data_IF_464609840760
#
_entry.id   IF_464609840760
#
_cell.length_a   1.000
_cell.length_b   1.000
_cell.length_c   1.000
_cell.angle_alpha   90.00
_cell.angle_beta   90.00
_cell.angle_gamma   90.00
#
_symmetry.space_group_name_H-M   'P 1'
#
loop_
_entity.id
_entity.type
_entity.pdbx_description
1 polymer ?
#
# COMPACT_ATOMS: atom_id res chain seq x y z
N UNK A 1 -6.76 -0.25 -10.27
CA UNK A 1 -6.88 -1.21 -10.60
C UNK A 1 -5.76 -2.40 -10.49
N UNK A 2 -4.64 -2.06 -10.91
CA UNK A 2 -3.17 -2.64 -10.89
C UNK A 2 -2.80 -3.35 -9.60
N UNK A 3 -3.30 -2.72 -8.39
CA UNK A 3 -2.20 -2.99 -7.36
C UNK A 3 -3.34 -3.72 -6.32
N UNK A 4 -4.91 -3.16 -6.97
CA UNK A 4 -5.86 -3.81 -6.23
C UNK A 4 -6.48 -5.31 -6.59
N UNK A 5 -5.79 -5.77 -7.97
CA UNK A 5 -5.56 -7.55 -8.41
C UNK A 5 -4.63 -7.60 -7.66
N UNK A 6 -3.38 -7.59 -7.26
CA UNK A 6 -2.60 -7.80 -6.95
C UNK A 6 -2.78 -8.13 -5.18
N UNK A 7 -3.02 -7.31 -4.70
CA UNK A 7 -3.46 -7.23 -3.24
C UNK A 7 -5.07 -8.52 -3.10
N UNK A 8 -5.89 -8.56 -4.20
CA UNK A 8 -7.11 -9.92 -3.80
C UNK A 8 -6.20 -10.95 -4.35
N UNK A 9 -5.12 -11.10 -4.77
CA UNK A 9 -4.46 -12.16 -5.10
C UNK A 9 -3.40 -12.70 -4.09
N UNK A 10 -3.03 -11.52 -3.17
CA UNK A 10 -2.05 -11.77 -1.89
C UNK A 10 -3.49 -12.32 -1.22
N UNK A 11 -3.98 -11.94 -0.68
CA UNK A 11 -5.44 -12.06 -0.43
C UNK A 11 -5.73 -13.45 -0.23
N UNK A 12 -5.85 -13.98 -1.34
CA UNK A 12 -6.42 -15.20 -1.50
C UNK A 12 -5.63 -15.84 -1.41
N UNK A 13 -4.38 -15.69 -2.01
CA UNK A 13 -2.99 -16.72 -1.49
C UNK A 13 -2.58 -16.83 0.17
N UNK A 14 -2.84 -15.68 1.00
CA UNK A 14 -2.97 -15.89 2.27
C UNK A 14 -4.46 -17.04 2.73
N UNK A 15 -5.61 -16.91 2.18
CA UNK A 15 -6.65 -17.43 2.35
C UNK A 15 -6.81 -19.15 1.93
N UNK A 16 -5.44 -19.69 1.24
CA UNK A 16 -5.32 -21.02 0.97
C UNK A 16 -3.60 -21.08 1.22
N UNK A 17 -3.29 -20.49 2.15
CA UNK A 17 -1.83 -20.65 2.98
C UNK A 17 -0.69 -21.03 2.09
N UNK A 18 -0.61 -20.28 0.69
CA UNK A 18 -0.13 -20.37 -0.29
C UNK A 18 1.03 -19.32 0.09
N UNK A 19 0.88 -17.90 0.84
CA UNK A 19 1.66 -17.16 0.84
C UNK A 19 1.43 -16.26 2.05
N UNK A 20 2.01 -15.72 2.53
CA UNK A 20 2.29 -14.81 3.70
C UNK A 20 1.29 -13.60 3.73
N UNK A 21 0.34 -13.41 4.70
CA UNK A 21 0.04 -11.72 4.45
C UNK A 21 0.54 -11.09 5.25
N UNK A 22 1.61 -9.76 4.79
CA UNK A 22 1.84 -8.75 5.60
C UNK A 22 1.69 -7.26 5.15
N UNK A 23 0.87 -7.09 6.70
CA UNK A 23 0.59 -5.73 6.84
C UNK A 23 -0.46 -5.08 5.75
N UNK A 24 -1.62 -5.55 5.77
CA UNK A 24 -2.52 -5.22 4.72
C UNK A 24 -2.13 -5.12 3.38
N UNK A 25 -0.73 -5.53 3.02
CA UNK A 25 -0.13 -5.21 1.41
C UNK A 25 0.57 -3.71 0.40
N UNK A 26 0.06 -3.20 1.80
CA UNK A 26 0.20 -1.20 0.92
C UNK A 26 1.74 -1.63 0.17
N UNK A 27 2.87 -2.57 1.00
CA UNK A 27 4.26 -2.34 0.37
C UNK A 27 4.22 -2.51 -1.36
N UNK A 28 3.15 -3.54 -1.72
CA UNK A 28 3.13 -4.09 -2.90
C UNK A 28 3.15 -3.20 -3.98
N UNK A 29 2.20 -1.85 -3.32
CA UNK A 29 2.01 -0.77 -4.46
C UNK A 29 3.06 0.26 -4.10
N UNK A 30 4.43 0.21 -3.11
CA UNK A 30 4.82 1.47 -3.07
C UNK A 30 6.25 1.59 -4.13
N UNK A 31 6.15 0.98 -5.41
CA UNK A 31 7.15 0.93 -6.40
C UNK A 31 6.46 1.20 -7.50
N UNK A 32 4.86 0.89 -7.36
CA UNK A 32 4.12 1.54 -8.65
C UNK A 32 3.93 3.22 -8.50
N UNK A 33 4.21 3.59 -9.61
CA UNK A 33 4.28 5.01 -10.48
C UNK A 33 2.95 5.48 -9.88
N UNK A 34 1.81 5.13 -10.18
CA UNK A 34 0.08 5.57 -9.27
C UNK A 34 0.42 5.92 -7.74
N UNK A 35 0.94 4.78 -7.11
CA UNK A 35 1.17 4.99 -5.80
C UNK A 35 1.90 6.31 -5.67
N UNK A 36 3.35 6.16 -6.31
CA UNK A 36 3.92 7.45 -6.29
C UNK A 36 3.36 8.75 -6.68
N UNK A 37 2.87 8.84 -7.45
CA UNK A 37 2.30 9.99 -8.12
C UNK A 37 0.85 10.33 -7.12
N UNK A 38 0.40 9.79 -6.27
CA UNK A 38 -0.81 9.83 -5.69
C UNK A 38 -1.03 10.77 -4.89
N UNK A 39 0.60 11.70 -4.21
CA UNK A 39 0.13 12.70 -3.68
C UNK A 39 -0.43 13.91 -4.38
N UNK A 40 0.41 13.80 -5.43
CA UNK A 40 -0.19 15.05 -6.66
C UNK A 40 -1.44 14.74 -7.33
N UNK A 41 -2.04 13.63 -7.50
CA UNK A 41 -3.32 13.34 -7.77
C UNK A 41 -4.78 13.65 -6.93
N UNK A 42 -3.97 13.67 -5.85
CA UNK A 42 -5.06 13.90 -4.75
C UNK A 42 -4.80 15.61 -4.30
N UNK A 43 -3.75 16.20 -4.68
CA UNK A 43 -3.92 17.92 -3.92
C UNK A 43 -5.21 18.44 -4.82
N UNK A 44 -6.12 18.15 -5.05
CA UNK A 44 -7.40 18.83 -5.69
C UNK A 44 -8.52 18.34 -4.44
N UNK A 45 -8.22 17.51 -3.54
CA UNK A 45 -9.24 17.13 -2.65
C UNK A 45 -8.55 17.34 -0.90
N UNK A 46 -7.79 17.69 -1.03
CA UNK A 46 -6.79 17.96 -0.25
C UNK A 46 -7.25 18.68 0.72
N UNK A 47 -8.40 20.15 0.65
CA UNK A 47 -9.48 20.41 1.34
C UNK A 47 -10.34 19.92 2.43
N UNK A 48 -10.79 19.17 1.38
CA UNK A 48 -12.02 18.01 2.19
C UNK A 48 -11.05 16.84 2.56
N UNK A 49 -10.44 16.35 2.10
CA UNK A 49 -9.21 15.21 3.11
C UNK A 49 -9.39 15.88 4.62
N UNK A 50 -8.26 16.81 4.80
CA UNK A 50 -8.06 17.53 6.00
C UNK A 50 -9.03 17.73 6.57
N UNK A 51 -10.35 18.15 6.51
CA UNK A 51 -11.90 18.86 6.49
C UNK A 51 -12.15 17.08 7.44
N UNK A 52 -12.42 16.43 6.67
CA UNK A 52 -12.62 15.11 7.04
C UNK A 52 -11.95 14.40 8.19
N UNK A 53 -10.11 14.86 7.99
CA UNK A 53 -9.99 14.44 9.40
C UNK A 53 -9.99 14.53 10.57
N UNK A 54 -10.34 15.97 10.85
CA UNK A 54 -10.16 16.59 11.76
C UNK A 54 -11.69 16.57 12.54
N UNK A 55 -12.45 16.73 11.36
CA UNK A 55 -13.96 16.58 12.30
C UNK A 55 -14.39 15.18 12.53
N UNK A 56 -13.64 14.06 12.16
CA UNK A 56 -14.09 12.49 12.26
C UNK A 56 -14.30 12.34 13.53
N UNK A 57 -13.81 12.66 14.60
CA UNK A 57 -13.34 11.73 15.70
C UNK A 57 -14.42 12.86 16.79
N UNK A 58 -15.32 13.66 16.26
CA UNK A 58 -16.07 14.73 17.13
C UNK A 58 -17.72 14.86 16.88
N UNK A 59 -17.81 14.92 17.75
CA UNK A 59 -19.63 15.17 17.77
C UNK A 59 -20.32 16.45 17.65
N UNK A 60 -20.79 16.57 16.82
CA UNK A 60 -20.98 18.52 16.34
C UNK A 60 -22.57 18.92 16.60
N UNK A 61 -22.87 19.85 17.04
CA UNK A 61 -24.02 20.61 16.91
C UNK A 61 -23.86 21.62 15.05
N UNK A 62 -24.84 21.09 14.27
CA UNK A 62 -24.86 22.27 13.30
C UNK A 62 -24.50 21.86 11.88
N UNK A 63 -23.68 22.59 10.68
CA UNK A 63 -22.91 22.14 9.74
C UNK A 63 -22.39 21.00 9.58
N UNK A 64 -21.50 21.05 10.54
CA UNK A 64 -20.80 19.57 10.54
C UNK A 64 -20.81 18.94 11.11
N UNK A 65 -21.79 18.45 11.58
CA UNK A 65 -22.76 17.22 11.83
C UNK A 65 -23.18 16.41 10.65
N UNK A 66 -23.90 17.30 9.60
CA UNK A 66 -24.45 16.87 8.37
C UNK A 66 -23.05 15.75 7.59
N UNK A 67 -21.91 16.60 7.43
CA UNK A 67 -20.80 15.85 7.26
C UNK A 67 -20.09 15.00 7.93
N UNK A 68 -20.03 14.83 9.46
CA UNK A 68 -19.62 13.93 10.21
C UNK A 68 -21.06 12.30 9.76
N UNK A 69 -22.17 12.83 9.93
CA UNK A 69 -23.02 11.72 9.19
C UNK A 69 -23.24 11.14 7.96
N UNK A 70 -22.09 11.91 7.02
CA UNK A 70 -22.32 11.38 5.48
C UNK A 70 -20.84 10.12 5.88
N UNK A 71 -20.84 9.48 6.25
CA UNK A 71 -19.92 8.18 6.40
C UNK A 71 -19.38 7.72 5.32
N UNK A 72 -20.30 7.46 3.77
CA UNK A 72 -19.55 7.94 2.68
C UNK A 72 -18.96 8.71 1.76
N UNK A 73 -18.82 10.28 2.88
CA UNK A 73 -17.47 10.85 2.45
C UNK A 73 -16.92 10.73 3.75
N UNK A 74 -16.72 10.62 5.01
CA UNK A 74 -15.88 10.62 6.11
C UNK A 74 -15.04 9.35 5.63
N UNK A 75 -15.62 8.20 5.23
CA UNK A 75 -14.62 6.86 5.79
C UNK A 75 -13.57 6.83 4.23
N UNK A 76 -14.00 7.51 2.88
CA UNK A 76 -13.09 7.08 1.98
C UNK A 76 -12.13 8.51 1.77
N UNK A 77 -12.86 9.52 2.85
CA UNK A 77 -11.82 10.50 2.83
C UNK A 77 -10.41 10.63 3.70
N UNK A 78 -11.22 9.56 4.93
CA UNK A 78 -10.07 8.83 6.01
C UNK A 78 -8.79 7.81 5.37
N UNK A 79 -9.36 7.14 4.35
CA UNK A 79 -8.67 5.91 3.58
C UNK A 79 -7.13 6.86 2.72
N UNK A 80 -8.23 7.69 1.88
CA UNK A 80 -7.75 8.48 0.89
C UNK A 80 -6.26 9.45 2.02
N UNK A 81 -6.48 10.48 3.20
CA UNK A 81 -5.59 10.62 4.13
C UNK A 81 -4.31 9.76 3.97
N UNK A 82 -4.97 8.22 4.83
CA UNK A 82 -3.92 7.64 5.26
C UNK A 82 -2.83 7.22 3.94
N UNK A 83 -3.71 6.81 2.66
CA UNK A 83 -2.56 6.60 1.74
C UNK A 83 -2.07 7.68 1.27
N UNK A 84 -2.38 9.07 1.16
CA UNK A 84 -1.71 9.93 0.63
C UNK A 84 -0.27 10.12 1.97
N UNK A 85 -1.07 9.76 3.03
CA UNK A 85 0.70 9.89 4.58
C UNK A 85 1.37 9.16 4.09
N UNK A 86 0.90 7.36 3.38
CA UNK A 86 2.17 6.34 3.42
C UNK A 86 2.58 6.76 2.14
N UNK A 87 2.09 7.41 0.99
CA UNK A 87 2.85 7.63 0.16
C UNK A 87 3.86 8.68 0.22
N UNK A 88 3.65 9.76 1.08
CA UNK A 88 4.21 10.64 1.79
C UNK A 88 5.60 10.17 2.15
N UNK A 89 5.61 9.21 3.32
CA UNK A 89 6.64 8.36 3.94
C UNK A 89 7.02 7.85 2.90
N UNK A 90 6.47 6.87 2.02
CA UNK A 90 7.30 6.01 1.08
C UNK A 90 8.18 7.00 0.08
N UNK A 91 8.00 8.37 -0.13
CA UNK A 91 8.62 9.15 -0.82
C UNK A 91 10.15 9.48 0.00
N UNK A 92 9.70 9.67 1.33
CA UNK A 92 10.95 9.93 2.55
C UNK A 92 11.58 8.70 2.35
N UNK A 93 11.41 7.93 2.47
CA UNK A 93 11.95 6.24 2.79
C UNK A 93 12.49 6.03 1.85
N UNK A 94 12.41 6.16 0.29
CA UNK A 94 12.97 6.53 -0.88
C UNK A 94 14.59 7.41 -1.12
N UNK A 95 14.21 8.11 -0.37
CA UNK A 95 14.79 9.77 -0.35
C UNK A 95 16.05 9.55 0.26
N UNK A 96 15.84 9.01 1.52
CA UNK A 96 16.64 8.48 3.01
C UNK A 96 17.53 6.99 2.24
N UNK A 97 16.90 6.02 1.35
CA UNK A 97 17.11 5.09 1.17
C UNK A 97 17.07 4.18 2.25
N UNK A 98 15.84 4.03 2.77
CA UNK A 98 15.54 3.37 3.97
C UNK A 98 14.50 2.56 3.93
N UNK A 99 14.16 1.42 4.26
CA UNK A 99 13.33 0.31 4.09
C UNK A 99 12.19 0.53 5.63
N UNK A 100 11.30 0.57 5.15
CA UNK A 100 10.01 0.66 6.12
C UNK A 100 9.04 -0.27 6.30
N UNK A 101 8.60 -0.97 6.85
CA UNK A 101 7.60 -1.43 7.35
C UNK A 101 6.10 -1.30 6.79
N UNK A 102 5.05 -1.95 6.34
CA UNK A 102 3.99 -1.39 6.02
C UNK A 102 2.97 -1.73 7.12
N UNK A 103 3.36 -2.22 8.25
CA UNK A 103 2.77 -3.26 9.11
C UNK A 103 1.82 -2.45 9.71
N UNK A 104 1.92 -0.64 10.18
CA UNK A 104 1.18 0.17 10.80
C UNK A 104 0.22 0.71 9.44
N UNK A 105 0.03 0.61 8.59
CA UNK A 105 -0.46 0.91 7.30
C UNK A 105 -2.43 0.71 8.17
N UNK A 106 -2.73 -0.96 8.25
CA UNK A 106 -3.90 -1.24 8.79
C UNK A 106 -3.96 -0.93 10.09
N UNK A 107 -3.51 -0.94 10.91
CA UNK A 107 -3.62 -0.20 12.60
C UNK A 107 -4.09 1.21 12.16
N UNK A 108 -2.64 2.39 11.59
CA UNK A 108 -3.50 3.33 11.59
C UNK A 108 -4.79 3.78 11.09
N UNK A 109 -5.22 2.87 9.66
CA UNK A 109 -6.46 3.14 9.13
C UNK A 109 -7.78 3.06 10.25
N UNK A 110 -7.49 1.57 10.48
CA UNK A 110 -8.35 1.65 11.87
C UNK A 110 -8.65 2.07 12.88
N UNK A 111 -7.31 2.98 13.35
CA UNK A 111 -7.39 3.84 14.44
C UNK A 111 -8.51 5.08 13.86
N UNK A 112 -8.26 5.66 13.09
CA UNK A 112 -8.92 6.85 12.51
C UNK A 112 -10.56 6.57 12.25
N UNK A 113 -11.12 5.27 11.44
CA UNK A 113 -12.12 4.91 11.49
C UNK A 113 -13.34 4.56 12.63
N UNK A 114 -12.20 4.01 13.93
CA UNK A 114 -12.60 3.55 15.09
C UNK A 114 -13.08 4.67 15.46
N UNK A 115 -12.04 5.70 15.67
CA UNK A 115 -11.98 6.96 16.27
C UNK A 115 -13.54 7.92 15.59
N UNK A 116 -14.29 7.62 14.27
CA UNK A 116 -15.27 8.43 13.71
C UNK A 116 -15.91 7.43 14.13
N UNK A 117 -16.51 6.23 14.43
CA UNK A 117 -17.10 5.61 15.10
C UNK A 117 -17.90 5.71 15.81
N UNK A 118 -16.61 5.75 17.43
CA UNK A 118 -16.78 5.99 18.91
C UNK A 118 -17.28 7.08 19.02
N UNK A 119 -17.27 8.26 17.93
CA UNK A 119 -16.90 9.38 18.34
C UNK A 119 -18.47 10.04 19.16
N UNK A 120 -19.55 9.13 19.16
CA UNK A 120 -20.56 9.37 20.69
C UNK A 120 -20.52 8.58 21.66
N UNK A 121 -19.49 7.56 21.38
CA UNK A 121 -19.30 7.06 22.83
C UNK A 121 -18.09 7.93 23.85
N UNK A 122 -17.02 8.51 23.18
CA UNK A 122 -16.15 8.88 23.33
C UNK A 122 -16.39 9.95 24.22
N UNK A 123 -17.25 10.80 24.09
CA UNK A 123 -18.13 12.23 24.45
C UNK A 123 -18.81 11.92 25.51
N UNK A 124 -19.21 10.25 25.64
CA UNK A 124 -20.55 10.14 26.89
C UNK A 124 -19.35 9.82 27.62
N UNK A 125 -18.37 9.00 27.82
CA UNK A 125 -17.25 8.66 28.25
C UNK A 125 -15.93 8.84 28.92
N UNK A 126 -15.55 10.31 28.37
CA UNK A 126 -14.38 11.06 28.03
C UNK A 126 -14.40 12.51 28.06
N UNK A 127 -15.85 12.64 27.67
CA UNK A 127 -15.77 14.07 27.65
C UNK A 127 -15.61 15.07 28.80
N UNK A 128 -16.13 14.60 30.08
CA UNK A 128 -15.86 15.26 31.18
C UNK A 128 -14.54 15.50 31.32
N UNK A 129 -13.51 14.40 30.87
CA UNK A 129 -12.25 14.44 31.40
C UNK A 129 -11.25 15.81 30.57
N UNK A 130 -11.93 15.71 29.16
CA UNK A 130 -11.81 16.31 28.21
C UNK A 130 -12.06 18.12 28.46
N UNK A 131 -12.69 18.31 29.36
CA UNK A 131 -13.39 19.43 29.34
C UNK A 131 -14.72 19.41 29.08
N UNK A 132 -15.74 18.93 28.34
CA UNK A 132 -16.76 18.66 27.59
C UNK A 132 -18.20 17.87 28.62
N UNK A 133 -18.77 18.31 28.48
CA UNK A 133 -20.06 17.73 29.03
C UNK A 133 -21.36 17.10 28.03
N UNK A 134 -20.92 17.82 26.58
CA UNK A 134 -22.38 17.20 25.58
C UNK A 134 -21.45 17.57 24.82
N UNK A 135 -22.49 17.58 23.58
CA UNK A 135 -21.55 17.97 22.01
C UNK A 135 -20.75 19.19 22.24
N UNK A 136 -19.99 18.91 20.85
CA UNK A 136 -19.01 20.20 20.31
C UNK A 136 -19.73 21.10 19.60
N UNK A 137 -19.71 22.47 19.59
CA UNK A 137 -20.56 23.12 18.68
C UNK A 137 -19.35 23.28 17.71
N UNK A 138 -20.04 23.67 16.21
CA UNK A 138 -19.48 23.91 15.18
C UNK A 138 -19.15 25.35 14.66
N UNK A 139 -17.80 25.37 15.81
CA UNK A 139 -16.68 27.02 15.00
C UNK A 139 -15.96 26.95 13.85
N UNK A 140 -16.48 26.02 12.90
CA UNK A 140 -16.17 25.92 11.59
C UNK A 140 -17.36 25.81 10.80
N UNK A 141 -17.56 27.30 10.17
CA UNK A 141 -18.44 27.30 9.62
C UNK A 141 -18.43 27.33 7.88
N UNK A 142 -19.47 26.90 7.01
CA UNK A 142 -19.04 26.59 5.88
C UNK A 142 -18.92 27.85 5.12
N UNK A 143 -19.22 28.92 5.29
CA UNK A 143 -18.54 30.53 4.63
C UNK A 143 -17.10 30.37 4.58
N UNK A 144 -16.56 29.86 5.58
CA UNK A 144 -15.05 30.30 6.05
C UNK A 144 -14.31 28.81 5.25
N UNK A 145 -14.90 27.79 5.12
CA UNK A 145 -14.49 26.55 4.29
C UNK A 145 -14.52 27.41 2.58
N UNK A 146 -14.92 27.82 1.88
CA UNK A 146 -14.85 28.74 0.92
C UNK A 146 -13.60 29.52 0.60
N UNK A 147 -13.30 30.41 1.59
CA UNK A 147 -12.27 31.17 1.47
C UNK A 147 -11.00 30.39 2.16
N UNK A 148 -11.44 29.50 3.34
CA UNK A 148 -9.78 29.23 3.78
C UNK A 148 -8.81 28.39 2.51
N UNK A 149 -7.59 28.32 3.10
CA UNK A 149 -6.52 27.71 2.08
C UNK A 149 -6.32 26.48 2.71
N UNK A 150 -5.25 25.78 1.78
CA UNK A 150 -5.35 23.97 2.65
C UNK A 150 -4.31 24.31 3.79
N UNK A 151 -3.49 24.94 3.81
CA UNK A 151 -2.31 25.48 4.87
C UNK A 151 -3.89 25.83 6.06
N UNK A 152 -4.13 26.06 6.14
CA UNK A 152 -5.36 27.05 7.17
C UNK A 152 -6.41 25.71 7.91
N UNK A 153 -6.84 24.82 6.91
CA UNK A 153 -7.43 23.54 7.21
C UNK A 153 -6.65 22.50 7.95
N UNK A 154 -5.36 22.67 7.14
CA UNK A 154 -4.26 21.42 8.01
C UNK A 154 -4.18 22.03 8.96
N UNK A 155 -3.70 22.87 9.40
CA UNK A 155 -2.84 23.16 10.61
C UNK A 155 -3.70 24.45 11.37
N UNK A 156 -3.65 25.79 11.12
CA UNK A 156 -4.25 26.85 11.76
C UNK A 156 -5.53 26.73 12.37
N UNK A 157 -6.83 26.13 11.41
CA UNK A 157 -7.93 25.91 11.79
C UNK A 157 -8.43 24.53 12.44
N UNK A 158 -7.14 23.91 12.16
CA UNK A 158 -7.09 22.55 12.04
C UNK A 158 -7.76 21.96 13.88
N UNK A 159 -7.13 22.64 15.00
CA UNK A 159 -7.81 22.24 16.56
C UNK A 159 -9.56 23.26 16.79
N UNK A 160 -9.81 24.25 15.57
CA UNK A 160 -10.63 24.67 15.75
C UNK A 160 -12.22 24.09 14.98
N UNK A 161 -11.75 23.43 13.37
CA UNK A 161 -12.60 22.35 13.18
C UNK A 161 -12.53 21.20 14.12
N UNK A 162 -11.84 20.49 14.79
CA UNK A 162 -11.93 19.83 15.62
C UNK A 162 -12.87 19.73 16.72
N UNK A 163 -13.02 20.93 16.98
CA UNK A 163 -14.71 21.46 18.79
C UNK A 163 -13.64 21.83 19.62
N UNK A 164 -12.22 22.42 18.94
CA UNK A 164 -11.44 22.55 19.84
C UNK A 164 -11.14 21.66 21.09
N UNK A 165 -11.33 20.16 21.03
CA UNK A 165 -10.99 19.29 21.70
C UNK A 165 -9.29 18.62 21.56
N UNK A 166 -8.52 19.24 22.54
CA UNK A 166 -6.95 19.83 22.59
C UNK A 166 -6.81 17.73 22.56
N UNK A 167 -7.21 16.78 23.51
CA UNK A 167 -6.92 15.52 23.64
C UNK A 167 -7.24 14.64 22.42
N UNK A 168 -8.29 15.14 21.61
CA UNK A 168 -8.47 13.93 20.42
C UNK A 168 -7.74 14.75 19.06
N UNK A 169 -7.58 16.15 19.43
CA UNK A 169 -6.47 16.98 18.41
C UNK A 169 -4.92 16.12 18.48
N UNK A 170 -4.50 15.77 19.77
CA UNK A 170 -2.87 15.78 19.78
C UNK A 170 -3.25 14.09 19.99
N UNK A 171 -4.29 13.09 20.39
CA UNK A 171 -4.65 11.85 19.74
C UNK A 171 -3.74 11.28 18.42
N UNK A 172 -4.41 12.53 17.60
CA UNK A 172 -4.35 12.10 16.23
C UNK A 172 -3.13 12.32 15.63
N UNK A 173 -2.66 12.83 16.44
CA UNK A 173 -0.78 13.14 15.79
C UNK A 173 -0.16 12.04 16.44
N UNK A 174 -0.29 11.45 17.61
CA UNK A 174 -0.04 10.53 18.24
C UNK A 174 0.11 9.11 17.54
N UNK A 175 -1.20 9.17 16.73
CA UNK A 175 -1.48 8.16 16.18
C UNK A 175 -0.57 8.09 14.46
N UNK A 176 -0.69 9.20 14.19
CA UNK A 176 -0.07 9.48 12.99
C UNK A 176 1.51 9.65 12.87
N UNK A 177 2.39 9.33 14.44
CA UNK A 177 3.73 9.64 14.87
C UNK A 177 3.80 8.13 14.44
N UNK A 178 3.35 7.01 14.74
CA UNK A 178 3.55 5.73 15.17
C UNK A 178 3.90 5.65 13.83
N UNK A 179 3.90 5.63 12.75
CA UNK A 179 4.61 5.41 10.73
C UNK A 179 6.36 6.10 10.96
N UNK A 180 5.98 7.24 11.41
CA UNK A 180 7.44 8.25 11.41
C UNK A 180 7.94 7.66 12.50
N UNK A 181 8.09 6.83 13.49
CA UNK A 181 9.16 6.15 14.72
C UNK A 181 8.97 5.19 13.92
N UNK A 182 8.35 4.27 13.30
CA UNK A 182 8.90 2.79 12.36
C UNK A 182 10.19 3.63 11.78
N UNK A 183 9.80 4.57 10.74
CA UNK A 183 10.91 4.96 9.66
C UNK A 183 12.31 5.48 10.70
N UNK A 184 12.49 5.63 11.20
CA UNK A 184 13.42 6.27 12.44
C UNK A 184 13.93 5.19 12.61
N UNK A 185 13.57 4.49 13.53
CA UNK A 185 13.76 3.66 14.54
C UNK A 185 14.35 2.32 14.08
N UNK A 186 12.77 1.56 13.13
CA UNK A 186 13.18 0.50 12.67
C UNK A 186 13.52 -0.39 11.42
N UNK A 187 13.27 0.97 10.68
CA UNK A 187 13.62 0.99 8.90
C UNK A 187 15.43 0.73 9.16
N UNK A 188 15.63 -0.28 7.95
CA UNK A 188 16.73 -0.67 7.30
C UNK A 188 17.02 0.28 6.43
N UNK A 189 18.75 0.12 6.69
CA UNK A 189 19.40 1.21 5.29
C UNK A 189 19.33 0.56 3.83
N UNK A 190 19.12 0.55 2.75
CA UNK A 190 18.92 0.32 1.64
C UNK A 190 20.68 0.79 1.49
N UNK A 191 21.14 -0.17 0.62
CA UNK A 191 22.39 -0.03 -0.20
C UNK A 191 23.92 -0.54 -0.04
N UNK A 192 25.01 -0.15 -1.00
CA UNK A 192 26.37 -1.33 -0.77
C UNK A 192 26.47 -1.51 0.14
N UNK A 193 26.42 -0.81 1.46
CA UNK A 193 26.80 -1.07 3.04
C UNK A 193 25.73 -2.02 3.78
N UNK A 194 24.86 -2.54 2.79
CA UNK A 194 24.11 -2.93 3.88
C UNK A 194 24.32 -4.73 4.64
N UNK A 195 24.36 -4.65 5.46
CA UNK A 195 24.97 -5.71 6.43
C UNK A 195 24.34 -7.20 6.28
N UNK A 196 23.81 -7.61 4.47
CA UNK A 196 23.56 -8.98 4.25
C UNK A 196 24.90 -9.57 4.02
N UNK A 197 24.85 -11.05 4.70
CA UNK A 197 26.07 -12.28 4.45
C UNK A 197 25.57 -11.92 2.72
N UNK A 198 26.90 -12.18 2.39
CA UNK A 198 26.78 -12.54 0.70
C UNK A 198 26.35 -14.05 0.22
N UNK A 199 25.12 -14.19 0.19
CA UNK A 199 24.94 -15.79 -0.87
C UNK A 199 26.22 -16.48 -1.15
N UNK A 200 26.38 -17.54 -0.90
CA UNK A 200 27.45 -18.41 -1.30
C UNK A 200 27.21 -18.89 -2.33
N UNK A 201 26.43 -19.01 -3.17
CA UNK A 201 26.41 -19.73 -4.39
C UNK A 201 26.89 -18.19 -5.77
N UNK A 202 26.98 -18.75 -6.58
CA UNK A 202 27.09 -17.84 -8.17
C UNK A 202 25.84 -17.33 -8.17
N UNK A 203 25.40 -15.92 -7.86
CA UNK A 203 23.82 -15.85 -8.74
C UNK A 203 23.61 -15.63 -10.00
N UNK A 204 22.62 -15.90 -10.78
CA UNK A 204 22.37 -15.99 -11.61
C UNK A 204 21.89 -14.25 -12.04
N UNK A 205 21.92 -14.33 -13.38
CA UNK A 205 21.72 -12.49 -13.93
C UNK A 205 20.25 -11.93 -13.24
N UNK A 206 19.57 -12.83 -13.41
CA UNK A 206 17.68 -12.15 -13.01
C UNK A 206 17.87 -12.00 -11.55
N UNK A 207 18.79 -12.75 -10.90
CA UNK A 207 18.95 -12.85 -9.57
C UNK A 207 19.53 -11.77 -9.06
N UNK A 208 21.06 -11.56 -9.86
CA UNK A 208 21.43 -10.07 -9.87
C UNK A 208 20.87 -8.76 -10.11
N UNK A 209 19.99 -9.10 -11.09
CA UNK A 209 19.48 -7.61 -11.74
C UNK A 209 17.97 -7.28 -10.66
N UNK A 210 17.08 -8.51 -9.94
CA UNK A 210 16.72 -8.50 -9.17
C UNK A 210 17.14 -7.71 -7.52
N UNK A 211 18.40 -8.53 -7.02
CA UNK A 211 19.21 -7.79 -5.88
C UNK A 211 19.67 -6.42 -6.39
N UNK A 212 19.70 -6.13 -7.49
CA UNK A 212 20.43 -4.54 -7.82
C UNK A 212 19.21 -3.93 -7.87
N UNK A 213 18.04 -3.66 -8.45
CA UNK A 213 17.10 -3.34 -8.41
C UNK A 213 16.02 -3.47 -6.32
N UNK A 214 15.97 -4.16 -5.78
CA UNK A 214 15.79 -4.62 -4.29
C UNK A 214 16.82 -3.46 -3.80
N UNK A 215 17.86 -3.80 -3.76
CA UNK A 215 19.22 -3.15 -3.23
C UNK A 215 19.00 -1.44 -3.42
N UNK A 216 18.49 -0.65 -4.30
CA UNK A 216 18.39 0.39 -4.52
C UNK A 216 16.63 1.26 -4.71
N UNK A 217 15.91 0.01 -4.11
CA UNK A 217 14.82 0.07 -3.84
C UNK A 217 14.77 0.57 -2.48
N UNK A 218 14.63 1.90 -1.71
CA UNK A 218 14.28 1.97 -0.98
C UNK A 218 12.45 2.21 -0.90
N UNK A 219 11.82 2.27 0.53
CA UNK A 219 10.73 2.76 0.51
C UNK A 219 9.55 1.60 1.59
N UNK A 220 8.39 1.55 1.14
CA UNK A 220 7.45 0.89 2.14
C UNK A 220 7.58 -0.85 1.62
N UNK A 221 7.24 -1.76 2.54
CA UNK A 221 6.88 -3.18 2.39
C UNK A 221 8.04 -3.61 2.70
N UNK A 222 9.08 -3.54 4.15
CA UNK A 222 9.56 -4.85 4.33
C UNK A 222 9.14 -5.74 4.73
N UNK A 223 9.59 -7.11 3.84
CA UNK A 223 9.21 -8.40 3.80
C UNK A 223 10.46 -9.22 4.90
N UNK A 224 10.65 -10.07 5.21
CA UNK A 224 11.83 -10.73 5.78
C UNK A 224 12.49 -11.19 4.54
N UNK A 225 13.37 -10.12 3.68
CA UNK A 225 13.57 -10.00 2.50
C UNK A 225 14.40 -11.12 2.09
N UNK A 226 15.07 -11.51 3.44
CA UNK A 226 16.09 -13.27 2.85
C UNK A 226 15.96 -14.13 4.30
N UNK A 227 15.41 -15.03 3.66
CA UNK A 227 15.84 -16.16 4.04
C UNK A 227 16.63 -16.67 3.02
N UNK A 228 17.80 -17.88 3.64
CA UNK A 228 19.02 -17.85 3.03
C UNK A 228 18.81 -18.60 1.53
N UNK A 229 17.26 -18.99 1.42
CA UNK A 229 17.10 -19.75 0.22
C UNK A 229 16.28 -18.82 -0.80
N UNK A 230 16.15 -17.53 -1.03
CA UNK A 230 15.19 -17.07 -2.38
C UNK A 230 14.74 -16.28 -1.69
N UNK A 231 14.39 -14.93 -2.54
CA UNK A 231 13.05 -13.81 -2.97
C UNK A 231 11.70 -14.50 -2.41
N UNK A 232 11.49 -13.69 -1.77
CA UNK A 232 9.80 -13.91 -1.02
C UNK A 232 8.79 -13.40 -2.12
N UNK A 233 7.57 -14.24 -2.65
CA UNK A 233 6.51 -14.01 -3.11
C UNK A 233 6.10 -12.82 -3.33
N UNK A 234 6.00 -11.60 -1.97
CA UNK A 234 5.80 -10.61 -1.41
C UNK A 234 6.69 -9.34 -2.26
N UNK A 235 8.10 -9.63 -2.70
CA UNK A 235 9.07 -8.65 -2.77
C UNK A 235 8.82 -8.76 -4.37
N UNK A 236 8.55 -9.85 -5.19
CA UNK A 236 7.92 -9.71 -6.82
C UNK A 236 7.29 -8.86 -7.18
N UNK A 237 6.14 -9.05 -6.33
CA UNK A 237 4.53 -8.14 -6.39
C UNK A 237 4.94 -7.17 -6.29
N UNK A 238 5.69 -6.85 -5.18
CA UNK A 238 6.44 -5.13 -5.11
C UNK A 238 7.01 -4.84 -6.21
N UNK A 239 8.02 -5.63 -6.67
CA UNK A 239 8.83 -4.55 -7.43
C UNK A 239 7.89 -4.64 -8.80
N UNK A 240 7.42 -5.48 -8.80
CA UNK A 240 6.70 -4.83 -10.32
C UNK A 240 6.08 -6.40 -10.75
N UNK A 241 6.26 -7.55 -10.71
CA UNK A 241 6.25 -8.96 -11.03
C UNK A 241 5.55 -9.99 -10.57
N UNK A 242 4.63 -10.29 -11.29
CA UNK A 242 3.66 -11.75 -10.48
C UNK A 242 4.16 -12.75 -11.32
N UNK A 243 3.83 -13.88 -10.48
CA UNK A 243 4.57 -15.31 -10.47
C UNK A 243 3.62 -16.15 -11.20
N UNK A 244 3.57 -16.61 -12.57
CA UNK A 244 2.72 -17.03 -13.18
C UNK A 244 3.18 -18.73 -13.70
N UNK A 245 2.24 -19.35 -12.95
CA UNK A 245 2.38 -20.81 -12.57
C UNK A 245 3.49 -21.07 -11.83
N UNK A 246 4.17 -22.23 -12.27
CA UNK A 246 5.33 -22.55 -11.21
C UNK A 246 6.54 -21.86 -11.60
N UNK A 247 7.05 -21.74 -12.72
CA UNK A 247 8.44 -21.18 -13.23
C UNK A 247 8.49 -20.12 -14.22
N UNK A 248 7.60 -19.03 -14.28
CA UNK A 248 7.44 -18.23 -15.02
C UNK A 248 7.05 -16.67 -14.09
N UNK A 249 7.42 -15.27 -14.44
CA UNK A 249 7.65 -14.10 -14.24
C UNK A 249 6.91 -13.46 -15.15
N UNK A 250 5.95 -12.58 -14.64
CA UNK A 250 5.23 -11.56 -15.48
C UNK A 250 4.88 -9.86 -15.27
N UNK A 251 5.78 -9.32 -15.59
CA UNK A 251 5.52 -7.86 -15.49
C UNK A 251 3.87 -7.69 -15.01
N UNK A 252 3.74 -6.74 -14.18
CA UNK A 252 2.35 -5.69 -14.22
C UNK A 252 1.96 -5.31 -15.26
N UNK A 253 3.24 -4.47 -15.71
CA UNK A 253 2.97 -3.73 -17.28
C UNK A 253 2.75 -4.93 -18.47
N UNK A 254 2.99 -5.97 -18.36
CA UNK A 254 2.03 -6.80 -19.16
C UNK A 254 0.84 -7.25 -18.71
N UNK A 255 0.39 -7.20 -17.70
CA UNK A 255 -0.68 -7.89 -17.38
C UNK A 255 -1.95 -7.63 -18.27
N UNK A 256 -2.13 -7.23 -18.84
CA UNK A 256 -3.30 -6.65 -19.94
C UNK A 256 -3.60 -7.51 -20.88
N UNK A 257 -2.06 -8.41 -21.19
CA UNK A 257 -1.90 -9.45 -22.05
C UNK A 257 -2.70 -11.07 -21.12
N UNK A 258 -1.60 -10.98 -20.28
CA UNK A 258 -2.31 -12.00 -19.83
C UNK A 258 -4.31 -12.46 -19.29
N UNK A 259 -4.69 -10.87 -18.81
CA UNK A 259 -5.90 -10.46 -18.48
C UNK A 259 -6.88 -11.21 -20.39
N UNK A 260 -6.21 -10.40 -21.36
CA UNK A 260 -6.76 -10.78 -22.70
C UNK A 260 -6.67 -12.05 -22.74
N UNK A 261 -5.60 -12.62 -22.81
CA UNK A 261 -5.63 -14.00 -22.96
C UNK A 261 -6.62 -15.55 -21.92
N UNK A 262 -6.90 -14.38 -21.11
CA UNK A 262 -8.20 -16.14 -19.76
C UNK A 262 -9.25 -16.28 -20.69
N UNK A 263 -10.09 -15.18 -20.83
CA UNK A 263 -11.63 -15.57 -21.58
C UNK A 263 -10.74 -15.74 -23.32
N UNK A 264 -10.06 -15.55 -23.67
CA UNK A 264 -9.50 -16.34 -25.09
C UNK A 264 -9.69 -17.65 -25.10
N UNK A 265 -8.61 -18.13 -23.80
CA UNK A 265 -8.49 -19.53 -23.79
C UNK A 265 -9.71 -20.15 -23.17
N UNK A 266 -10.84 -19.55 -22.68
CA UNK A 266 -11.80 -20.11 -22.25
C UNK A 266 -13.16 -20.70 -23.31
N UNK A 267 -12.60 -20.01 -23.85
CA UNK A 267 -13.49 -19.89 -25.88
C UNK A 267 -13.19 -20.70 -26.74
N UNK A 268 -11.78 -21.18 -26.87
CA UNK A 268 -10.74 -21.93 -27.85
C UNK A 268 -10.29 -21.55 -28.92
N UNK A 269 -10.87 -19.96 -29.18
CA UNK A 269 -10.43 -19.22 -30.02
C UNK A 269 -9.33 -18.14 -29.21
N UNK A 270 -8.23 -18.92 -29.57
CA UNK A 270 -6.99 -18.12 -29.58
C UNK A 270 -6.20 -17.32 -30.68
N UNK A 271 -6.69 -16.27 -30.65
CA UNK A 271 -6.11 -15.04 -31.62
C UNK A 271 -4.69 -15.35 -31.54
N UNK A 272 -3.76 -15.56 -32.71
CA UNK A 272 -2.87 -15.88 -32.60
C UNK A 272 -1.20 -15.11 -32.13
N UNK A 273 -1.89 -14.59 -30.60
CA UNK A 273 -0.97 -14.51 -29.66
C UNK A 273 0.08 -15.08 -29.35
N UNK A 274 1.34 -14.69 -29.18
CA UNK A 274 2.89 -15.26 -29.07
C UNK A 274 3.43 -14.61 -27.56
N UNK A 275 3.24 -15.79 -26.60
CA UNK A 275 3.96 -14.62 -25.38
C UNK A 275 5.80 -15.20 -25.85
N UNK A 276 6.42 -13.85 -25.55
CA UNK A 276 7.82 -14.38 -25.27
C UNK A 276 8.56 -14.92 -23.78
N UNK A 277 9.01 -16.30 -23.62
CA UNK A 277 9.37 -16.61 -22.38
C UNK A 277 10.66 -17.00 -22.29
N UNK A 278 11.09 -16.29 -21.33
CA UNK A 278 12.28 -16.67 -20.91
C UNK A 278 12.71 -17.82 -19.95
N UNK A 279 13.08 -18.83 -20.77
CA UNK A 279 13.76 -19.51 -20.02
C UNK A 279 15.10 -19.86 -20.01
N UNK A 280 15.06 -20.51 -17.84
CA UNK A 280 16.19 -20.42 -17.66
C UNK A 280 16.65 -22.35 -17.69
N UNK A 281 18.10 -22.35 -18.88
CA UNK A 281 18.03 -23.39 -18.93
C UNK A 281 18.99 -24.14 -17.10
N UNK A 282 18.96 -25.32 -17.06
CA UNK A 282 19.17 -26.28 -15.65
C UNK A 282 20.70 -26.37 -15.85
N UNK A 283 21.17 -26.15 -16.86
CA UNK A 283 22.89 -27.14 -17.15
C UNK A 283 23.75 -25.28 -17.08
N UNK A 284 24.74 -25.60 -16.60
CA UNK A 284 25.96 -24.40 -16.26
C UNK A 284 26.52 -24.49 -17.96
N UNK A 285 26.57 -23.15 -18.48
CA UNK A 285 26.60 -21.65 -17.66
C UNK A 285 24.80 -21.72 -17.59
N UNK A 286 24.45 -21.45 -16.73
CA UNK A 286 23.23 -20.81 -17.23
C UNK A 286 22.86 -19.62 -18.38
N UNK A 287 22.13 -20.49 -19.30
CA UNK A 287 21.96 -19.49 -20.27
C UNK A 287 20.18 -19.11 -20.47
N UNK A 288 19.70 -17.71 -20.77
CA UNK A 288 18.42 -17.51 -20.57
C UNK A 288 17.88 -17.48 -22.36
N UNK A 289 17.20 -18.36 -22.56
CA UNK A 289 16.88 -18.46 -23.88
C UNK A 289 15.22 -17.74 -24.24
N UNK A 290 15.29 -17.13 -24.91
CA UNK A 290 14.43 -16.33 -25.80
C UNK A 290 13.52 -17.53 -26.21
N UNK A 291 12.19 -17.88 -26.09
CA UNK A 291 11.40 -19.01 -26.82
C UNK A 291 10.05 -18.35 -27.10
N UNK A 292 9.29 -18.35 -27.99
CA UNK A 292 7.91 -17.49 -28.21
C UNK A 292 7.08 -18.50 -28.08
N UNK A 293 6.16 -18.86 -27.52
CA UNK A 293 5.05 -20.21 -27.02
C UNK A 293 3.97 -19.14 -27.89
N UNK A 294 2.92 -19.98 -28.32
CA UNK A 294 1.59 -19.72 -28.15
C UNK A 294 0.50 -19.83 -26.48
N UNK A 295 0.00 -18.47 -26.73
CA UNK A 295 -0.79 -18.75 -25.84
C UNK A 295 -1.30 -20.29 -25.11
N UNK A 296 -2.45 -20.92 -26.07
CA UNK A 296 -2.64 -22.04 -25.94
C UNK A 296 -1.46 -23.13 -25.78
N UNK A 297 -0.60 -23.17 -25.71
CA UNK A 297 0.37 -23.88 -24.85
C UNK A 297 0.02 -24.11 -23.96
N UNK A 298 -0.03 -25.98 -23.79
CA UNK A 298 -0.37 -27.12 -22.61
C UNK A 298 0.42 -26.51 -21.12
N UNK A 299 1.66 -25.91 -21.26
CA UNK A 299 2.41 -25.32 -20.26
C UNK A 299 1.33 -24.22 -19.07
N UNK A 300 0.41 -23.08 -19.83
CA UNK A 300 -0.31 -22.61 -19.62
C UNK A 300 -1.65 -23.09 -19.13
N UNK A 301 -1.86 -23.93 -19.42
CA UNK A 301 -3.45 -24.44 -19.49
C UNK A 301 -4.16 -24.64 -18.08
N UNK A 302 -2.96 -25.21 -16.94
CA UNK A 302 -3.18 -25.23 -15.67
C UNK A 302 -2.59 -24.57 -15.08
N UNK A 303 -2.39 -23.43 -14.99
CA UNK A 303 -1.74 -22.49 -14.37
C UNK A 303 -2.85 -21.06 -14.16
N UNK A 304 -3.49 -21.43 -12.78
CA UNK A 304 -4.56 -20.25 -12.32
C UNK A 304 -3.18 -18.64 -12.34
N UNK A 305 -4.00 -17.87 -12.65
CA UNK A 305 -3.73 -16.56 -12.55
C UNK A 305 -3.67 -16.14 -11.04
N UNK A 306 -3.84 -16.66 -9.64
CA UNK A 306 -3.84 -16.33 -8.89
C UNK A 306 -2.75 -17.06 -7.64
N UNK A 307 -1.97 -18.17 -8.23
CA UNK A 307 -1.50 -18.92 -7.41
C UNK A 307 0.01 -18.26 -7.03
N UNK A 308 -0.14 -17.20 -6.19
CA UNK A 308 1.19 -16.66 -5.84
C UNK A 308 1.74 -17.60 -4.34
N UNK A 309 2.36 -18.67 -5.24
CA UNK A 309 3.30 -19.56 -4.58
C UNK A 309 4.86 -18.93 -3.63
N UNK A 310 4.40 -19.17 -2.63
CA UNK A 310 6.38 -18.26 -2.28
C UNK A 310 6.92 -19.23 -2.30
N UNK A 311 7.13 -19.94 -3.47
CA UNK A 311 8.68 -20.80 -4.00
C UNK A 311 9.54 -19.79 -3.72
N UNK A 312 10.43 -20.86 -2.60
CA UNK A 312 12.15 -20.48 -2.46
C UNK A 312 12.46 -20.83 -3.54
N UNK A 313 12.53 -19.85 -4.77
CA UNK A 313 13.39 -20.00 -6.10
C UNK A 313 15.07 -20.47 -5.43
N UNK A 314 14.94 -21.61 -5.50
CA UNK A 314 16.45 -22.29 -5.28
C UNK A 314 17.49 -22.24 -6.65
#
# INVERSE_FOLDING_TARGET
>A
MRWGIALLALWRGYVYETSDWHGCGIGIAACSDTFALLPILLILNLKQIFLCVWASSVEYEGDLLVLCNAWYIIYPSLAQFVLLYFAVINWLAKGFRVRMSDRTFGPVLLAFCLGHWFRQSTFLTLGPAMGFTGRAQTLFFASSYRSATIIDIMFTHGLLIGGNVKGIFYAKFVVLAIPLIDLVVFSDRVGPKCKFKPYRGKPCQVETTLAIRANYSGGLGKSSIYKPTGLNGYEFVRLGYLLYGKDNILSFDDYYVAISCYPSALVNETFNQRILVLVKTTMRPIVITQTMFRWSHPRFGNCWWFQVQSVDIE
#
